data_IF_559755320919
#
_entry.id   IF_559755320919
#
_cell.length_a   1.000
_cell.length_b   1.000
_cell.length_c   1.000
_cell.angle_alpha   90.00
_cell.angle_beta   90.00
_cell.angle_gamma   90.00
#
_symmetry.space_group_name_H-M   'P 1'
#
loop_
_entity.id
_entity.type
_entity.pdbx_description
1 polymer ?
#
# COMPACT_ATOMS: atom_id res chain seq x y z
N UNK A 1 -9.29 -0.43 7.91
CA UNK A 1 -8.63 -1.50 8.64
C UNK A 1 -9.44 -2.47 9.32
N UNK A 2 -9.47 -3.85 9.14
CA UNK A 2 -10.10 -4.24 10.11
C UNK A 2 -9.56 -4.34 11.57
N UNK A 3 -10.58 -4.36 12.74
CA UNK A 3 -10.98 -4.36 13.49
C UNK A 3 -9.88 -4.78 14.91
N UNK A 4 -9.03 -6.07 14.68
CA UNK A 4 -8.04 -6.24 14.89
C UNK A 4 -6.56 -6.05 14.61
N UNK A 5 -6.76 -5.23 13.33
CA UNK A 5 -5.20 -4.76 12.89
C UNK A 5 -4.30 -3.84 13.70
N UNK A 6 -2.93 -4.61 14.24
CA UNK A 6 -2.17 -3.91 15.14
C UNK A 6 -1.94 -2.19 15.00
N UNK A 7 -2.17 -2.42 13.51
CA UNK A 7 -1.45 -1.07 13.02
C UNK A 7 -2.99 0.03 12.46
N UNK A 8 -3.96 -0.48 13.32
CA UNK A 8 -5.10 0.35 13.30
C UNK A 8 -4.87 1.80 13.74
N UNK A 9 -5.40 3.00 13.21
CA UNK A 9 -5.16 3.83 13.98
C UNK A 9 -6.42 4.71 14.78
N UNK A 10 -6.50 5.52 15.59
CA UNK A 10 -7.35 6.11 16.23
C UNK A 10 -7.91 7.43 15.90
N UNK A 11 -8.89 7.57 15.62
CA UNK A 11 -9.93 9.14 15.20
C UNK A 11 -9.31 10.01 15.87
N UNK A 12 -8.88 10.35 17.46
CA UNK A 12 -7.85 11.06 17.75
C UNK A 12 -6.67 11.30 17.16
N UNK A 13 -5.59 9.90 16.71
CA UNK A 13 -4.74 10.24 15.76
C UNK A 13 -5.10 10.56 14.48
N UNK A 14 -6.34 10.38 13.85
CA UNK A 14 -6.45 11.05 12.86
C UNK A 14 -6.81 12.15 12.92
N UNK A 15 -7.72 12.69 13.96
CA UNK A 15 -7.80 14.09 13.84
C UNK A 15 -6.36 15.15 14.33
N UNK A 16 -5.43 14.37 14.82
CA UNK A 16 -4.29 15.31 14.75
C UNK A 16 -3.51 15.32 13.49
N UNK A 17 -3.45 14.55 12.23
CA UNK A 17 -3.23 14.70 11.48
C UNK A 17 -3.63 16.34 10.51
N UNK A 18 -5.08 16.07 10.74
CA UNK A 18 -5.67 17.89 10.08
C UNK A 18 -5.14 19.12 9.98
N UNK A 19 -3.48 19.14 11.06
CA UNK A 19 -3.44 20.27 11.23
C UNK A 19 -1.78 20.01 10.76
N UNK A 20 -1.38 18.69 10.27
CA UNK A 20 -0.06 18.42 10.13
C UNK A 20 0.31 18.81 8.76
N UNK A 21 1.76 19.25 8.68
CA UNK A 21 2.12 19.67 7.46
C UNK A 21 2.68 18.86 7.19
N UNK A 22 1.90 17.88 5.77
CA UNK A 22 2.74 16.93 4.76
C UNK A 22 3.88 17.36 4.13
N UNK A 23 4.31 18.39 4.40
CA UNK A 23 5.03 19.51 2.58
C UNK A 23 4.46 18.51 1.29
N UNK A 24 5.94 18.08 0.49
CA UNK A 24 6.30 17.62 -0.50
C UNK A 24 5.51 16.03 -0.62
N UNK A 25 4.64 15.41 0.40
CA UNK A 25 3.88 13.95 0.59
C UNK A 25 2.56 14.25 0.74
N UNK A 26 2.15 13.13 0.38
CA UNK A 26 0.84 13.16 0.29
C UNK A 26 0.46 11.85 1.59
N UNK A 27 -0.33 11.90 1.98
CA UNK A 27 -1.24 11.04 3.02
C UNK A 27 -1.67 9.72 2.34
N UNK A 28 -1.20 8.30 2.60
CA UNK A 28 -1.92 7.66 2.15
C UNK A 28 -2.55 6.72 3.14
N UNK A 29 -4.33 6.89 2.88
CA UNK A 29 -4.68 5.98 4.05
C UNK A 29 -5.76 4.81 3.77
N UNK A 30 -5.04 3.56 4.15
CA UNK A 30 -5.26 2.37 3.79
C UNK A 30 -6.69 1.48 4.57
N UNK A 31 -7.46 1.29 3.35
CA UNK A 31 -8.71 0.60 4.16
C UNK A 31 -8.46 -0.68 3.51
N UNK A 32 -9.49 -1.45 4.61
CA UNK A 32 -9.84 -3.17 4.16
C UNK A 32 -11.08 -3.30 4.60
N UNK A 33 -12.01 -3.31 3.59
CA UNK A 33 -13.41 -3.81 3.44
C UNK A 33 -14.52 -2.32 3.96
N UNK A 34 -14.03 -1.05 3.97
CA UNK A 34 -14.72 -0.24 5.03
C UNK A 34 -15.88 -0.09 4.89
N UNK A 35 -16.79 0.83 5.23
CA UNK A 35 -18.02 1.24 4.82
C UNK A 35 -17.87 2.63 4.21
N UNK A 36 -19.29 3.08 3.05
CA UNK A 36 -19.01 3.91 2.21
C UNK A 36 -18.50 5.48 3.65
N UNK A 37 -19.30 5.76 5.05
CA UNK A 37 -19.02 6.64 5.71
C UNK A 37 -17.67 6.46 5.97
N UNK A 38 -16.79 5.61 6.80
CA UNK A 38 -15.46 5.84 6.56
C UNK A 38 -14.39 6.22 5.93
N UNK A 39 -14.80 6.17 4.54
CA UNK A 39 -14.11 6.86 3.74
C UNK A 39 -14.52 8.34 3.48
N UNK A 40 -15.80 8.71 3.45
CA UNK A 40 -16.07 10.00 3.17
C UNK A 40 -15.03 10.70 4.67
N UNK A 41 -15.79 10.55 5.74
CA UNK A 41 -15.07 10.84 6.90
C UNK A 41 -13.40 11.09 6.78
N UNK A 42 -12.35 10.62 5.91
CA UNK A 42 -11.40 10.40 5.73
C UNK A 42 -11.48 11.74 4.76
N UNK A 43 -12.39 11.29 3.28
CA UNK A 43 -12.00 12.29 2.08
C UNK A 43 -12.66 14.09 2.68
N UNK A 44 -13.27 14.10 3.57
CA UNK A 44 -13.59 15.16 4.56
C UNK A 44 -12.76 15.96 4.49
N UNK A 45 -11.67 15.71 5.54
CA UNK A 45 -10.87 15.94 6.16
C UNK A 45 -9.36 16.16 5.25
N UNK A 46 -9.18 15.64 4.45
CA UNK A 46 -8.12 14.88 3.78
C UNK A 46 -8.54 15.28 1.66
N UNK A 47 -8.26 16.54 1.72
CA UNK A 47 -8.76 16.30 0.29
C UNK A 47 -7.77 15.93 -0.72
N UNK A 48 -6.40 15.89 -0.25
CA UNK A 48 -5.48 15.83 -1.01
C UNK A 48 -4.78 14.10 -0.80
N UNK A 49 -5.68 13.48 0.23
CA UNK A 49 -4.88 11.69 0.34
C UNK A 49 -5.08 11.43 -0.81
N UNK A 50 -4.25 10.20 -0.59
CA UNK A 50 -4.87 9.12 -1.67
C UNK A 50 -5.46 7.65 -0.84
N UNK A 51 -6.19 6.99 -1.28
CA UNK A 51 -7.06 5.73 -0.49
C UNK A 51 -6.54 4.61 -1.38
N UNK A 52 -6.31 3.99 -0.60
CA UNK A 52 -5.49 2.84 -0.63
C UNK A 52 -6.33 1.52 -0.44
N UNK A 53 -7.13 1.04 -1.30
CA UNK A 53 -8.29 -0.28 -0.86
C UNK A 53 -7.40 -1.11 -1.02
N UNK A 54 -7.33 -2.07 0.40
CA UNK A 54 -6.89 -3.38 0.30
C UNK A 54 -7.15 -4.32 0.53
N UNK A 55 -8.51 -4.55 0.63
CA UNK A 55 -9.57 -5.33 0.89
C UNK A 55 -9.91 -6.17 -0.25
N UNK A 56 -11.27 -6.58 -0.13
CA UNK A 56 -11.98 -6.98 -1.49
C UNK A 56 -13.17 -6.01 -2.57
N UNK A 57 -12.95 -4.51 -1.74
CA UNK A 57 -13.75 -4.26 -2.26
C UNK A 57 -13.88 -3.68 -3.96
N UNK A 58 -14.66 -3.40 -4.51
CA UNK A 58 -15.58 -3.53 -6.14
C UNK A 58 -14.59 -2.20 -6.32
N UNK A 59 -14.42 -2.08 -8.03
CA UNK A 59 -13.85 -1.07 -8.55
C UNK A 59 -15.05 -0.09 -8.29
N UNK A 60 -16.41 0.02 -8.40
CA UNK A 60 -17.71 0.66 -8.67
C UNK A 60 -17.65 0.79 -7.27
N UNK A 61 -17.02 0.56 -6.14
CA UNK A 61 -17.10 1.35 -4.77
C UNK A 61 -16.09 1.69 -4.79
N UNK A 62 -14.75 1.87 -5.09
CA UNK A 62 -13.64 2.60 -5.10
C UNK A 62 -13.44 4.11 -5.68
N UNK A 63 -14.16 4.11 -6.43
CA UNK A 63 -13.85 5.06 -7.46
C UNK A 63 -15.32 6.00 -7.43
N UNK A 64 -16.50 5.89 -6.36
CA UNK A 64 -17.37 6.58 -6.01
C UNK A 64 -16.84 8.07 -4.95
N UNK A 65 -15.81 8.57 -4.85
CA UNK A 65 -15.23 9.53 -3.32
C UNK A 65 -14.57 10.29 -4.19
N UNK A 66 -14.39 10.29 -5.80
CA UNK A 66 -13.65 11.63 -6.20
C UNK A 66 -12.43 11.80 -5.62
N UNK A 67 -11.69 10.71 -5.19
CA UNK A 67 -10.04 11.31 -4.88
C UNK A 67 -9.17 10.23 -5.91
N UNK A 68 -7.88 10.12 -5.85
CA UNK A 68 -7.36 9.45 -6.70
C UNK A 68 -7.03 8.61 -5.40
N UNK A 69 -7.46 6.95 -6.19
CA UNK A 69 -7.28 5.90 -5.61
C UNK A 69 -5.87 4.58 -5.61
N UNK A 70 -5.71 3.49 -5.12
CA UNK A 70 -4.87 2.77 -5.10
C UNK A 70 -5.75 1.42 -4.51
N UNK A 71 -5.43 0.17 -5.76
CA UNK A 71 -6.13 -0.85 -5.33
C UNK A 71 -5.28 -2.18 -5.36
N UNK A 72 -5.33 -2.95 -3.90
CA UNK A 72 -4.24 -4.02 -3.50
C UNK A 72 -4.76 -4.45 -4.30
N UNK A 73 -3.67 -5.41 -5.17
CA UNK A 73 -4.01 -6.85 -5.34
C UNK A 73 -2.83 -7.63 -5.00
N UNK A 74 -3.46 -8.69 -4.49
CA UNK A 74 -2.64 -9.94 -3.52
C UNK A 74 -2.22 -10.82 -4.63
N UNK A 75 -0.76 -11.05 -4.65
CA UNK A 75 -0.20 -12.22 -5.64
C UNK A 75 -0.48 -13.21 -4.85
N UNK A 76 -0.69 -14.71 -5.41
CA UNK A 76 -0.33 -15.84 -5.09
C UNK A 76 0.31 -16.82 -6.14
N UNK A 77 -0.19 -16.29 -7.39
CA UNK A 77 0.22 -16.99 -8.83
C UNK A 77 -0.14 -16.21 -9.71
N UNK A 78 0.28 -16.18 -11.39
CA UNK A 78 -0.06 -15.72 -12.15
C UNK A 78 -1.58 -15.71 -12.29
N UNK A 79 -2.53 -16.36 -11.98
CA UNK A 79 -3.88 -16.35 -12.19
C UNK A 79 -4.53 -14.69 -11.58
N UNK A 80 -3.56 -14.90 -9.98
CA UNK A 80 -3.92 -13.22 -9.32
C UNK A 80 -3.74 -12.09 -10.33
N UNK A 81 -3.20 -12.27 -11.08
CA UNK A 81 -2.83 -11.07 -11.81
C UNK A 81 -3.50 -10.66 -12.83
N UNK A 82 -5.01 -11.33 -13.23
CA UNK A 82 -5.57 -11.32 -14.25
C UNK A 82 -6.83 -10.05 -13.53
N UNK A 83 -6.61 -10.25 -12.05
CA UNK A 83 -7.32 -8.99 -11.42
C UNK A 83 -7.42 -7.68 -11.39
N UNK A 84 -5.96 -7.58 -12.37
CA UNK A 84 -5.39 -6.14 -12.49
C UNK A 84 -6.60 -5.33 -13.46
N UNK A 85 -7.02 -5.88 -14.51
CA UNK A 85 -8.01 -5.26 -15.03
C UNK A 85 -9.41 -5.11 -14.64
N UNK A 86 -9.65 -5.41 -14.17
CA UNK A 86 -11.27 -5.09 -13.19
C UNK A 86 -10.40 -3.98 -12.21
N UNK A 87 -9.74 -3.30 -12.51
CA UNK A 87 -8.89 -1.52 -11.34
C UNK A 87 -8.65 -1.09 -13.01
N UNK A 88 -9.49 -0.83 -14.11
CA UNK A 88 -9.67 0.33 -15.01
C UNK A 88 -9.10 1.67 -14.45
N UNK A 89 -9.97 1.85 -13.96
CA UNK A 89 -9.97 3.48 -13.15
C UNK A 89 -8.90 3.63 -11.71
N UNK A 90 -8.22 3.12 -11.31
CA UNK A 90 -7.42 3.14 -10.30
C UNK A 90 -6.31 4.25 -11.14
N UNK A 91 -5.74 4.64 -10.12
CA UNK A 91 -4.51 5.27 -10.10
C UNK A 91 -3.09 4.28 -10.28
N UNK A 92 -3.10 3.73 -9.41
CA UNK A 92 -2.00 2.80 -9.11
C UNK A 92 -2.38 0.95 -8.92
N UNK A 93 -1.59 0.29 -9.01
CA UNK A 93 -2.25 -1.03 -8.39
C UNK A 93 -1.13 -1.10 -7.52
N UNK A 94 -1.41 -2.11 -6.53
CA UNK A 94 -0.53 -2.29 -5.53
C UNK A 94 -0.54 -3.18 -5.34
N UNK A 95 1.00 -4.30 -5.51
CA UNK A 95 1.09 -5.58 -5.74
C UNK A 95 1.98 -6.63 -4.22
N UNK A 96 0.81 -7.10 -3.77
CA UNK A 96 1.65 -7.38 -2.19
C UNK A 96 1.07 -9.44 -2.20
N UNK A 97 2.44 -9.58 -1.54
CA UNK A 97 2.02 -11.36 -1.23
C UNK A 97 0.94 -11.52 -0.78
N UNK A 98 0.16 -12.69 -1.42
CA UNK A 98 -1.00 -13.23 -0.88
C UNK A 98 -0.12 -14.01 0.64
N UNK A 99 -1.35 -13.98 1.24
CA UNK A 99 -1.24 -15.23 2.66
C UNK A 99 -2.68 -15.27 3.05
N UNK A 100 -2.73 -16.20 3.27
CA UNK A 100 -3.99 -17.01 3.83
C UNK A 100 -4.48 -16.21 5.45
N UNK A 101 -5.76 -15.85 5.04
CA UNK A 101 -6.35 -15.13 6.36
C UNK A 101 -5.28 -14.13 6.82
N UNK A 102 -5.04 -13.03 5.88
CA UNK A 102 -4.36 -11.83 6.33
C UNK A 102 -4.45 -11.05 5.08
N UNK A 103 -4.52 -9.43 5.63
CA UNK A 103 -4.60 -8.50 4.74
C UNK A 103 -3.31 -7.89 5.10
N UNK A 104 -1.57 -7.91 4.38
CA UNK A 104 -0.82 -7.34 4.66
C UNK A 104 0.47 -7.65 5.86
N UNK A 105 1.28 -7.12 5.56
CA UNK A 105 2.35 -6.49 7.02
C UNK A 105 2.74 -8.45 7.39
N UNK A 106 2.71 -9.45 6.54
CA UNK A 106 3.33 -10.79 6.86
C UNK A 106 5.03 -11.18 6.55
N UNK A 107 5.65 -9.91 6.00
CA UNK A 107 6.98 -9.67 6.04
C UNK A 107 7.47 -11.39 5.06
N UNK A 108 6.56 -11.63 4.44
CA UNK A 108 7.11 -12.43 3.09
C UNK A 108 6.52 -12.00 1.48
N UNK A 109 7.28 -12.64 0.84
CA UNK A 109 7.61 -11.86 -0.18
C UNK A 109 7.06 -13.09 -1.65
N UNK A 110 6.21 -12.51 -2.40
CA UNK A 110 5.78 -12.92 -3.28
C UNK A 110 6.81 -13.49 -4.37
N UNK A 111 6.75 -14.28 -5.39
CA UNK A 111 7.63 -14.81 -6.13
C UNK A 111 7.75 -13.37 -7.33
N UNK A 112 8.47 -12.76 -7.42
CA UNK A 112 8.35 -11.62 -8.11
C UNK A 112 9.02 -11.56 -9.84
N UNK A 113 9.41 -13.23 -10.15
CA UNK A 113 9.72 -13.44 -11.22
C UNK A 113 8.14 -13.45 -12.41
N UNK A 114 6.89 -13.70 -11.31
CA UNK A 114 6.04 -13.31 -11.93
C UNK A 114 5.42 -12.23 -12.63
N UNK A 115 6.31 -11.27 -12.19
CA UNK A 115 6.12 -9.84 -13.03
C UNK A 115 6.84 -9.71 -14.06
N UNK A 116 7.70 -10.59 -14.45
CA UNK A 116 8.30 -10.32 -15.45
C UNK A 116 8.25 -10.16 -16.87
N UNK A 117 7.06 -10.81 -16.84
CA UNK A 117 6.17 -11.34 -18.03
C UNK A 117 4.93 -10.51 -18.33
N UNK A 118 4.62 -9.58 -17.38
CA UNK A 118 3.44 -8.65 -17.45
C UNK A 118 4.06 -7.28 -17.92
N UNK A 119 2.96 -7.18 -18.82
CA UNK A 119 3.52 -5.76 -19.43
C UNK A 119 2.28 -4.89 -18.45
N UNK A 120 2.16 -4.11 -17.46
CA UNK A 120 1.76 -3.52 -16.90
C UNK A 120 1.40 -2.44 -17.34
N UNK A 121 -0.29 -1.71 -17.97
CA UNK A 121 -0.22 -0.77 -19.33
C UNK A 121 -0.74 0.43 -17.44
N UNK A 122 -0.30 0.12 -15.85
CA UNK A 122 -0.73 0.81 -15.12
C UNK A 122 0.31 1.18 -14.41
N UNK A 123 0.46 2.35 -13.84
CA UNK A 123 1.58 2.41 -12.20
C UNK A 123 1.13 1.35 -11.15
N UNK A 124 2.51 0.77 -11.11
CA UNK A 124 2.44 0.13 -10.04
C UNK A 124 3.24 0.17 -8.46
N UNK A 125 3.03 0.01 -7.47
CA UNK A 125 3.03 0.22 -6.38
C UNK A 125 3.77 -1.92 -5.83
N UNK A 126 5.31 -1.81 -5.81
CA UNK A 126 5.62 -2.90 -5.03
C UNK A 126 5.80 -2.93 -3.42
N UNK A 127 4.81 -4.03 -2.79
CA UNK A 127 5.01 -4.18 -1.68
C UNK A 127 5.25 -5.41 -0.90
N UNK A 128 5.17 -6.07 0.79
CA UNK A 128 4.99 -7.23 0.67
C UNK A 128 6.68 -7.54 0.72
N UNK A 129 6.72 -7.16 2.70
CA UNK A 129 8.36 -8.31 2.54
C UNK A 129 9.27 -7.70 2.42
N UNK A 130 9.26 -6.28 1.77
CA UNK A 130 10.40 -5.39 1.66
C UNK A 130 11.27 -4.57 2.44
N UNK A 131 12.41 -4.98 2.32
CA UNK A 131 13.28 -4.06 3.64
C UNK A 131 14.97 -3.76 3.31
N UNK A 132 15.48 -3.23 3.97
CA UNK A 132 16.45 -2.60 3.55
C UNK A 132 18.04 -4.08 3.04
N UNK A 133 17.48 -5.53 2.77
CA UNK A 133 18.03 -6.25 2.22
C UNK A 133 17.64 -6.72 0.86
N UNK A 134 16.07 -6.23 0.40
CA UNK A 134 15.90 -6.69 -1.06
C UNK A 134 15.43 -5.82 -1.86
N UNK A 135 15.69 -4.60 -1.18
CA UNK A 135 15.14 -3.12 -1.85
C UNK A 135 15.73 -3.54 -3.27
N UNK A 136 17.18 -3.39 -3.28
CA UNK A 136 17.56 -3.42 -4.65
C UNK A 136 17.08 -3.85 -5.60
N UNK A 137 16.24 -5.69 -5.49
CA UNK A 137 16.16 -6.32 -5.99
C UNK A 137 14.43 -5.76 -6.53
N UNK A 138 13.88 -4.98 -5.69
CA UNK A 138 12.38 -4.42 -5.85
C UNK A 138 12.67 -3.43 -6.91
N UNK A 139 13.65 -2.52 -6.78
CA UNK A 139 13.60 -1.56 -7.76
C UNK A 139 14.06 -2.14 -9.11
N UNK A 140 14.87 -2.83 -9.10
CA UNK A 140 14.95 -3.64 -10.30
C UNK A 140 14.02 -3.79 -11.63
N UNK A 141 12.53 -4.64 -10.40
CA UNK A 141 11.49 -4.74 -11.36
C UNK A 141 10.57 -3.21 -12.21
N UNK A 142 11.83 -1.89 -11.59
CA UNK A 142 11.26 -0.75 -11.98
C UNK A 142 9.67 -0.35 -11.79
N UNK A 143 9.15 -0.63 -10.57
CA UNK A 143 7.90 0.00 -9.87
C UNK A 143 7.70 1.14 -9.81
N UNK A 144 6.88 1.79 -10.13
CA UNK A 144 6.37 3.26 -10.25
C UNK A 144 6.68 3.79 -8.48
N UNK A 145 6.30 3.41 -7.36
CA UNK A 145 6.17 3.53 -6.32
C UNK A 145 6.72 2.41 -5.34
N UNK A 146 7.55 2.18 -4.08
CA UNK A 146 7.71 0.86 -3.04
C UNK A 146 7.10 1.08 -2.28
N UNK A 147 6.51 0.37 -1.45
CA UNK A 147 5.63 0.75 -0.15
C UNK A 147 6.62 -0.47 0.61
N UNK A 148 7.23 0.54 1.97
CA UNK A 148 7.88 -0.61 3.03
C UNK A 148 7.02 -0.49 4.23
N UNK A 149 6.75 -1.44 4.98
CA UNK A 149 5.87 -1.25 6.13
C UNK A 149 6.71 -2.26 7.06
N UNK A 150 6.84 -3.38 7.20
CA UNK A 150 7.38 -4.25 8.49
C UNK A 150 8.23 -4.04 8.43
N UNK A 151 8.84 -3.84 6.78
CA UNK A 151 10.50 -3.93 6.52
C UNK A 151 11.44 -3.04 7.46
N UNK A 152 10.62 -1.82 7.88
CA UNK A 152 11.35 -0.84 9.00
C UNK A 152 10.39 -0.78 10.15
N UNK A 153 10.11 -1.96 10.44
CA UNK A 153 9.38 -2.05 12.34
C UNK A 153 10.38 -2.92 12.70
N UNK A 154 10.63 -2.63 14.20
CA UNK A 154 11.91 -3.19 15.64
C UNK A 154 10.75 -3.90 15.69
N UNK A 155 9.88 -3.16 16.20
CA UNK A 155 8.50 -4.44 16.56
C UNK A 155 7.19 -4.12 16.05
N UNK A 156 6.09 -5.07 16.36
CA UNK A 156 5.16 -4.83 15.03
C UNK A 156 4.33 -3.90 15.33
N UNK A 157 4.34 -3.04 14.37
CA UNK A 157 3.41 -1.47 14.42
C UNK A 157 4.56 -0.46 14.84
N UNK A 158 6.06 -0.69 15.49
CA UNK A 158 6.47 0.13 15.81
C UNK A 158 7.95 0.40 14.62
N UNK A 159 7.77 1.48 13.98
CA UNK A 159 8.46 2.32 13.11
C UNK A 159 10.17 2.38 13.85
N UNK A 160 10.95 1.83 12.81
CA UNK A 160 12.49 2.12 13.50
C UNK A 160 13.18 3.34 12.66
N UNK A 161 14.01 3.94 13.19
CA UNK A 161 14.63 5.22 12.13
C UNK A 161 15.96 5.18 11.58
N UNK A 162 16.19 4.40 11.94
CA UNK A 162 17.86 3.34 11.50
C UNK A 162 17.61 2.74 10.51
N UNK A 163 16.43 1.77 10.80
CA UNK A 163 16.03 0.79 9.60
C UNK A 163 15.27 1.68 8.30
N UNK A 164 14.50 2.42 8.47
CA UNK A 164 14.08 3.36 8.26
C UNK A 164 15.20 4.25 6.50
N UNK A 165 16.36 4.69 7.19
CA UNK A 165 17.73 5.24 7.11
C UNK A 165 18.05 4.51 6.01
N UNK A 166 18.31 3.17 6.70
CA UNK A 166 19.04 1.90 5.26
C UNK A 166 18.41 2.17 4.50
N UNK A 167 17.04 1.59 5.03
CA UNK A 167 16.39 1.51 3.24
C UNK A 167 16.21 2.50 2.47
N UNK A 168 16.49 3.71 3.01
CA UNK A 168 16.26 4.92 2.22
C UNK A 168 17.83 4.93 1.58
N UNK A 169 19.01 4.81 2.06
CA UNK A 169 19.72 4.89 1.72
C UNK A 169 20.35 3.58 0.34
N UNK A 170 19.84 2.37 0.61
CA UNK A 170 19.81 1.05 -0.54
C UNK A 170 18.85 1.79 -1.66
N UNK A 171 18.10 2.20 -1.75
CA UNK A 171 16.81 2.69 -2.56
C UNK A 171 17.84 3.84 -3.06
N UNK A 172 18.63 4.91 -2.46
CA UNK A 172 19.41 5.95 -3.14
C UNK A 172 20.44 5.23 -4.15
N UNK A 173 21.34 3.93 -3.81
CA UNK A 173 22.54 3.44 -3.76
C UNK A 173 23.80 4.18 -3.61
N UNK A 174 23.50 5.25 -2.34
CA UNK A 174 23.76 6.00 -1.53
C UNK A 174 25.17 5.35 -0.63
#
# INVERSE_FOLDING_TARGET
>A
MPDDSPRKISNNFISSLENFNFKDTLPVFVFVNPSRAEVLEITTKFNNAILQFHGDESEDFCKQFNQPFWKTIRIKNSQSLESINNFASADALLLETYVDDAYGGTGKVFDWTLLSNIQLCKKFVLAGGINSKNIKEAISLNPWCIDVNSGVESSLAFKDKSLMAQTIKNFKNE
#
